data_IF_276754918570
#
_entry.id   IF_276754918570
#
_cell.length_a   1.000
_cell.length_b   1.000
_cell.length_c   1.000
_cell.angle_alpha   90.00
_cell.angle_beta   90.00
_cell.angle_gamma   90.00
#
_symmetry.space_group_name_H-M   'P 1'
#
loop_
_entity.id
_entity.type
_entity.pdbx_description
1 polymer ?
#
# COMPACT_ATOMS: atom_id res chain seq x y z
N UNK A 1 23.13 55.05 -14.60
CA UNK A 1 22.60 53.85 -13.80
C UNK A 1 22.88 52.39 -14.11
N UNK A 2 23.49 51.11 -14.55
CA UNK A 2 23.09 50.27 -15.28
C UNK A 2 22.49 49.36 -14.18
N UNK A 3 21.21 48.57 -14.17
CA UNK A 3 20.92 47.45 -14.04
C UNK A 3 20.93 45.92 -14.99
N UNK A 4 21.53 45.20 -14.43
CA UNK A 4 22.04 44.46 -15.45
C UNK A 4 20.81 42.88 -15.58
N UNK A 5 20.60 42.68 -16.43
CA UNK A 5 19.78 41.39 -16.79
C UNK A 5 20.69 40.59 -16.20
N UNK A 6 20.56 39.21 -15.29
CA UNK A 6 20.67 38.11 -15.19
C UNK A 6 19.72 37.14 -14.34
N UNK A 7 19.13 36.68 -15.88
CA UNK A 7 18.43 35.50 -16.05
C UNK A 7 19.61 34.43 -15.56
N UNK A 8 19.22 33.37 -14.00
CA UNK A 8 19.90 32.43 -13.75
C UNK A 8 18.49 31.67 -13.44
N UNK A 9 18.09 30.82 -14.52
CA UNK A 9 17.06 29.71 -14.42
C UNK A 9 18.10 28.39 -13.75
N UNK A 10 18.80 28.02 -12.53
CA UNK A 10 18.79 27.09 -12.18
C UNK A 10 18.22 25.80 -11.54
N UNK A 11 16.91 25.52 -12.46
CA UNK A 11 16.16 23.85 -12.17
C UNK A 11 17.48 23.11 -12.23
N UNK A 12 17.84 23.43 -10.91
CA UNK A 12 18.89 22.19 -10.96
C UNK A 12 18.16 20.50 -10.34
N UNK A 13 17.56 19.95 -11.46
CA UNK A 13 17.14 18.11 -10.68
C UNK A 13 17.64 18.16 -9.79
N UNK A 14 17.58 17.84 -8.35
CA UNK A 14 17.56 16.94 -7.24
C UNK A 14 16.20 16.05 -7.76
N UNK A 15 16.42 15.24 -9.09
CA UNK A 15 15.83 13.58 -8.83
C UNK A 15 15.59 13.03 -7.72
N UNK A 16 14.45 12.56 -7.18
CA UNK A 16 14.11 11.36 -6.48
C UNK A 16 15.20 11.01 -5.94
N UNK A 17 15.86 11.03 -4.32
CA UNK A 17 15.96 10.00 -2.89
C UNK A 17 15.04 10.15 -1.98
N UNK A 18 13.78 10.20 -2.05
CA UNK A 18 13.27 10.46 -0.67
C UNK A 18 12.71 8.79 -0.89
N UNK A 19 13.95 8.55 0.19
CA UNK A 19 13.65 7.28 0.63
C UNK A 19 12.85 7.19 1.97
N UNK A 20 11.82 6.72 1.21
CA UNK A 20 10.33 6.87 1.92
C UNK A 20 10.74 5.43 2.97
N UNK A 21 11.22 5.15 3.88
CA UNK A 21 12.04 4.09 4.50
C UNK A 21 10.20 2.89 4.54
N UNK A 22 10.91 1.68 3.64
CA UNK A 22 9.85 0.73 3.70
C UNK A 22 9.29 0.31 4.83
N UNK A 23 7.96 0.97 5.23
CA UNK A 23 7.39 0.03 6.51
C UNK A 23 6.34 -1.25 5.91
N UNK A 24 6.14 -0.94 4.22
CA UNK A 24 5.75 -2.41 4.28
C UNK A 24 6.35 -3.17 3.43
N UNK A 25 6.48 -4.30 4.15
CA UNK A 25 7.78 -5.15 4.09
C UNK A 25 7.66 -5.53 2.54
N UNK A 26 8.59 -5.22 1.90
CA UNK A 26 8.56 -6.02 0.30
C UNK A 26 8.86 -7.65 0.66
N UNK A 27 8.45 -8.43 -0.67
CA UNK A 27 8.93 -9.66 -0.77
C UNK A 27 10.13 -10.03 -0.44
N UNK A 28 10.85 -10.71 0.10
CA UNK A 28 11.90 -10.92 0.27
C UNK A 28 12.65 -12.28 -0.58
N UNK A 29 11.52 -12.66 -1.63
CA UNK A 29 11.72 -13.46 -3.26
C UNK A 29 12.30 -12.33 -3.37
N UNK A 30 12.44 -11.31 -4.02
CA UNK A 30 12.39 -10.60 -4.69
C UNK A 30 13.62 -9.51 -4.52
N UNK A 31 14.44 -9.59 -5.78
CA UNK A 31 15.38 -8.22 -5.61
C UNK A 31 15.18 -7.02 -5.48
N UNK A 32 16.21 -6.28 -4.64
CA UNK A 32 16.25 -4.56 -4.41
C UNK A 32 15.76 -4.14 -5.67
N UNK A 33 14.92 -3.47 -5.19
CA UNK A 33 14.81 -2.30 -6.55
C UNK A 33 13.83 -3.00 -7.66
N UNK A 34 13.49 -4.15 -7.57
CA UNK A 34 12.34 -4.75 -8.22
C UNK A 34 10.92 -4.31 -8.55
N UNK A 35 10.46 -3.70 -9.40
CA UNK A 35 9.49 -3.01 -9.83
C UNK A 35 8.18 -3.68 -9.44
N UNK A 36 8.00 -5.24 -9.75
CA UNK A 36 7.30 -5.80 -9.08
C UNK A 36 6.94 -6.06 -7.47
N UNK A 37 7.83 -5.55 -6.82
CA UNK A 37 8.18 -4.98 -5.24
C UNK A 37 7.19 -4.04 -5.02
N UNK A 38 7.56 -2.90 -6.46
CA UNK A 38 7.13 -1.68 -6.06
C UNK A 38 5.06 -2.18 -6.07
N UNK A 39 4.84 -3.05 -7.43
CA UNK A 39 3.64 -3.02 -7.48
C UNK A 39 2.78 -3.44 -6.56
N UNK A 40 3.43 -4.71 -5.61
CA UNK A 40 2.52 -5.28 -4.30
C UNK A 40 2.55 -4.13 -3.22
N UNK A 41 3.77 -3.39 -3.26
CA UNK A 41 3.65 -2.14 -1.86
C UNK A 41 2.76 -1.22 -2.38
N UNK A 42 2.54 -0.33 -3.13
CA UNK A 42 1.33 0.18 -4.35
C UNK A 42 -0.09 -0.50 -4.18
N UNK A 43 -0.45 -1.68 -4.41
CA UNK A 43 -1.50 -2.35 -3.89
C UNK A 43 -2.03 -2.36 -2.94
N UNK A 44 -0.85 -2.82 -2.05
CA UNK A 44 -1.09 -2.75 -0.26
C UNK A 44 -1.68 -1.77 0.21
N UNK A 45 -0.84 -0.44 0.24
CA UNK A 45 -1.14 0.92 0.16
C UNK A 45 -2.43 1.41 -0.20
N UNK A 46 -2.88 0.81 -1.45
CA UNK A 46 -4.32 1.21 -2.31
C UNK A 46 -5.60 0.64 -0.92
N UNK A 47 -4.83 -0.53 -0.50
CA UNK A 47 -6.09 -1.01 0.61
C UNK A 47 -5.96 -0.62 2.18
N UNK A 48 -4.95 -0.32 2.47
CA UNK A 48 -4.79 0.98 3.62
C UNK A 48 -5.78 2.43 3.32
N UNK A 49 -5.42 2.88 2.31
CA UNK A 49 -6.40 4.22 2.01
C UNK A 49 -7.55 3.76 2.01
N UNK A 50 -8.08 2.60 1.40
CA UNK A 50 -9.49 2.49 1.50
C UNK A 50 -10.02 2.30 2.75
N UNK A 51 -9.30 1.25 3.90
CA UNK A 51 -9.71 0.93 4.72
C UNK A 51 -9.92 2.36 5.55
N UNK A 52 -8.73 3.50 5.77
CA UNK A 52 -9.01 5.15 6.09
C UNK A 52 -10.30 5.44 5.58
N UNK A 53 -11.12 5.62 4.36
CA UNK A 53 -11.69 5.70 3.97
C UNK A 53 -12.95 5.65 4.56
N UNK A 54 -13.00 4.18 4.54
CA UNK A 54 -14.04 3.30 5.30
C UNK A 54 -14.43 3.69 6.57
N UNK A 55 -13.28 3.44 7.29
CA UNK A 55 -13.40 4.15 8.65
C UNK A 55 -13.69 5.72 9.35
N UNK A 56 -13.56 6.27 8.02
CA UNK A 56 -13.81 7.68 8.61
C UNK A 56 -15.22 8.17 7.98
N UNK A 57 -15.55 7.30 7.01
CA UNK A 57 -17.26 6.88 6.65
C UNK A 57 -17.93 6.76 7.54
N UNK A 58 -17.57 5.43 8.14
CA UNK A 58 -18.12 4.99 9.28
C UNK A 58 -18.12 6.31 10.35
N UNK A 59 -17.52 7.12 10.80
CA UNK A 59 -17.07 7.86 12.16
C UNK A 59 -16.33 7.80 13.00
N UNK A 60 -15.50 6.31 12.51
CA UNK A 60 -14.59 5.75 13.05
C UNK A 60 -12.72 6.04 12.88
N UNK A 61 -12.29 5.37 13.56
CA UNK A 61 -10.83 6.00 12.96
C UNK A 61 -9.49 4.65 13.15
N UNK A 62 -8.89 4.30 12.93
CA UNK A 62 -7.60 3.98 13.23
C UNK A 62 -7.38 4.14 14.56
N UNK A 63 -6.50 2.74 14.84
CA UNK A 63 -5.75 2.99 16.56
C UNK A 63 -3.98 3.36 15.78
N UNK A 64 -3.86 3.21 15.11
CA UNK A 64 -2.22 3.78 14.39
C UNK A 64 -2.61 4.22 13.06
N UNK A 65 -1.29 4.62 12.23
CA UNK A 65 -1.59 5.14 10.86
C UNK A 65 -1.27 3.87 9.87
N UNK A 66 -2.54 3.39 9.23
CA UNK A 66 -2.45 2.47 8.29
C UNK A 66 -1.36 2.88 7.22
N UNK A 67 -1.76 4.33 6.63
CA UNK A 67 -0.87 4.77 5.61
C UNK A 67 0.72 4.97 5.66
N UNK A 68 1.29 5.07 6.61
CA UNK A 68 2.32 5.80 6.87
C UNK A 68 3.61 4.88 6.32
N UNK A 69 4.24 5.50 5.55
CA UNK A 69 5.19 4.90 4.32
C UNK A 69 4.35 4.63 2.96
N UNK A 70 2.88 4.96 2.81
CA UNK A 70 2.18 4.74 1.44
C UNK A 70 2.60 6.02 0.58
N UNK A 71 2.66 5.83 -0.67
CA UNK A 71 3.04 7.08 -1.83
C UNK A 71 1.44 7.50 -1.97
N UNK A 72 0.89 8.82 -2.07
CA UNK A 72 0.08 9.65 -2.06
C UNK A 72 -0.69 9.25 -3.25
N UNK A 73 -0.04 8.96 -4.50
CA UNK A 73 -0.60 8.45 -5.58
C UNK A 73 -1.38 7.29 -5.11
N UNK A 74 -1.38 5.89 -4.26
CA UNK A 74 -1.78 4.75 -4.71
C UNK A 74 -3.08 4.97 -3.57
N UNK A 75 -3.32 6.14 -2.77
CA UNK A 75 -4.77 6.76 -2.57
C UNK A 75 -5.69 6.68 -3.72
N UNK A 76 -5.55 7.07 -4.90
CA UNK A 76 -6.27 6.90 -5.91
C UNK A 76 -6.58 5.93 -6.77
N UNK A 77 -5.81 4.58 -6.43
CA UNK A 77 -6.13 3.53 -6.69
C UNK A 77 -6.88 2.86 -6.31
N UNK A 78 -8.44 2.82 -7.19
CA UNK A 78 -9.65 1.60 -6.33
C UNK A 78 -9.34 0.33 -5.71
N UNK A 79 -9.54 0.07 -4.38
CA UNK A 79 -8.93 -1.20 -3.48
C UNK A 79 -10.67 -1.11 -3.34
N UNK A 80 -11.08 -2.26 -3.83
CA UNK A 80 -12.31 -3.03 -3.21
C UNK A 80 -12.37 -4.01 -2.15
N UNK A 81 -12.48 -3.18 -0.85
CA UNK A 81 -12.46 -3.89 0.65
C UNK A 81 -13.64 -4.08 0.92
N UNK A 82 -14.62 -4.13 0.11
CA UNK A 82 -15.88 -5.02 0.56
C UNK A 82 -15.76 -6.36 0.93
N UNK A 83 -16.71 -6.81 1.57
CA UNK A 83 -16.70 -8.30 1.74
C UNK A 83 -17.25 -9.23 0.99
N UNK A 84 -16.42 -10.51 0.00
CA UNK A 84 -17.46 -10.99 -0.75
C UNK A 84 -18.06 -11.97 -0.02
N UNK A 85 -19.26 -12.78 -0.80
CA UNK A 85 -20.02 -13.56 -0.09
C UNK A 85 -18.37 -14.98 -0.62
N UNK A 86 -18.83 -16.06 0.51
CA UNK A 86 -17.55 -17.37 0.37
C UNK A 86 -16.44 -17.16 -0.23
N UNK A 87 -15.67 -16.74 0.62
CA UNK A 87 -14.32 -16.45 0.55
C UNK A 87 -13.12 -17.45 0.81
N UNK A 88 -11.93 -17.94 0.78
CA UNK A 88 -10.84 -18.82 1.17
C UNK A 88 -10.99 -18.16 2.71
N UNK A 89 -10.73 -18.93 3.70
CA UNK A 89 -10.18 -18.89 5.11
C UNK A 89 -8.89 -18.24 4.68
N UNK A 90 -8.28 -17.20 5.49
CA UNK A 90 -7.22 -16.71 5.91
C UNK A 90 -6.47 -18.14 6.35
N UNK A 91 -5.33 -18.54 4.64
CA UNK A 91 -4.84 -19.65 4.94
C UNK A 91 -2.89 -19.41 5.52
N UNK A 92 -2.28 -20.01 6.24
CA UNK A 92 -0.88 -19.52 6.87
C UNK A 92 -0.40 -18.76 5.80
N UNK A 93 0.81 -18.63 6.02
CA UNK A 93 1.92 -17.64 4.83
C UNK A 93 1.82 -16.39 4.67
N UNK A 94 1.59 -15.91 3.53
CA UNK A 94 1.26 -14.69 3.07
C UNK A 94 0.22 -13.67 3.22
N UNK A 95 -1.25 -14.85 3.05
CA UNK A 95 -2.91 -14.19 3.40
C UNK A 95 -2.26 -13.63 5.04
N UNK A 96 -2.40 -14.56 5.97
CA UNK A 96 -1.54 -14.24 7.63
C UNK A 96 -0.91 -13.24 7.68
N UNK A 97 0.20 -12.96 6.97
CA UNK A 97 1.18 -11.81 7.30
C UNK A 97 0.67 -10.79 6.72
N UNK A 98 -0.12 -10.64 5.82
CA UNK A 98 -1.04 -9.23 4.79
C UNK A 98 -1.93 -8.88 6.22
N UNK A 99 -3.06 -9.97 6.83
CA UNK A 99 -3.96 -9.80 7.93
C UNK A 99 -3.30 -9.35 8.88
N UNK A 100 -2.20 -9.69 9.55
CA UNK A 100 -1.30 -9.09 10.76
C UNK A 100 -0.33 -7.84 10.74
N UNK A 101 -0.04 -7.81 9.59
CA UNK A 101 0.21 -6.31 9.30
C UNK A 101 -1.11 -4.92 9.34
N UNK A 102 -2.04 -6.08 8.71
CA UNK A 102 -3.13 -4.38 8.92
C UNK A 102 -3.65 -4.09 10.26
N UNK A 103 -3.71 -5.27 11.58
CA UNK A 103 -3.67 -5.04 12.70
C UNK A 103 -2.76 -4.25 13.11
N UNK A 104 -1.36 -4.50 12.88
CA UNK A 104 0.13 -3.71 13.38
C UNK A 104 -0.03 -2.36 12.83
N UNK A 105 -0.30 -2.28 11.93
CA UNK A 105 -0.53 -0.67 11.48
C UNK A 105 -1.82 -0.03 11.96
N UNK A 106 -2.76 -0.47 12.60
CA UNK A 106 -4.04 0.04 13.29
C UNK A 106 -5.44 0.46 12.31
N UNK A 107 -5.41 -1.52 11.67
CA UNK A 107 -6.77 -1.51 11.02
C UNK A 107 -7.11 -2.14 11.94
N UNK A 108 -8.64 -1.50 12.63
CA UNK A 108 -9.70 -2.48 13.41
C UNK A 108 -9.95 -3.87 13.02
N UNK A 109 -9.99 -4.76 14.09
CA UNK A 109 -10.19 -6.26 13.75
C UNK A 109 -11.32 -6.77 12.74
N UNK A 110 -12.76 -6.18 13.08
CA UNK A 110 -13.68 -6.31 12.54
C UNK A 110 -13.64 -5.53 10.68
N UNK A 111 -12.78 -4.50 11.02
CA UNK A 111 -12.75 -4.12 9.77
C UNK A 111 -11.50 -4.89 8.07
N UNK A 112 -10.48 -5.17 9.05
CA UNK A 112 -9.57 -6.54 8.70
C UNK A 112 -9.72 -7.49 8.67
N UNK A 113 -10.89 -8.32 9.30
CA UNK A 113 -11.64 -9.41 8.84
C UNK A 113 -12.34 -9.27 7.80
N UNK A 114 -13.25 -8.15 7.70
CA UNK A 114 -13.89 -7.87 6.27
C UNK A 114 -12.69 -7.97 4.97
N UNK A 115 -11.84 -6.64 4.94
CA UNK A 115 -11.06 -6.44 4.06
C UNK A 115 -10.22 -8.23 3.59
N UNK A 116 -10.16 -8.68 5.17
CA UNK A 116 -9.37 -10.57 4.39
C UNK A 116 -10.44 -11.24 3.40
N UNK A 117 -11.76 -10.64 3.84
CA UNK A 117 -12.72 -11.12 2.79
C UNK A 117 -13.18 -10.47 1.41
N UNK A 118 -12.18 -9.80 1.22
CA UNK A 118 -12.59 -9.11 -0.22
C UNK A 118 -11.77 -8.78 -1.57
N UNK A 119 -12.17 -8.32 -2.18
CA UNK A 119 -11.19 -9.08 -3.75
C UNK A 119 -9.84 -8.23 -3.52
N UNK A 120 -10.17 -7.00 -2.95
CA UNK A 120 -8.56 -6.76 -3.30
C UNK A 120 -7.11 -7.28 -2.36
N UNK A 121 -7.96 -7.99 -1.26
CA UNK A 121 -6.67 -8.37 -0.69
C UNK A 121 -6.29 -10.08 -1.47
N UNK A 122 -7.73 -10.95 -2.13
CA UNK A 122 -7.32 -12.20 -2.82
C UNK A 122 -6.18 -11.51 -3.98
N UNK A 123 -6.75 -10.64 -4.53
CA UNK A 123 -5.99 -9.73 -5.83
C UNK A 123 -4.57 -9.60 -5.38
N UNK A 124 -4.06 -9.13 -4.17
CA UNK A 124 -2.77 -8.70 -3.61
C UNK A 124 -2.10 -10.30 -3.41
N UNK A 125 -3.07 -11.10 -3.25
CA UNK A 125 -2.19 -12.57 -2.28
C UNK A 125 -1.75 -13.30 -4.10
N UNK A 126 -2.87 -13.04 -4.71
CA UNK A 126 -2.79 -13.43 -6.46
C UNK A 126 -1.60 -12.68 -6.95
N UNK A 127 -1.55 -11.63 -6.92
CA UNK A 127 -0.61 -10.67 -7.60
C UNK A 127 1.18 -10.90 -7.30
N UNK A 128 0.91 -11.63 -5.79
CA UNK A 128 2.03 -12.20 -4.70
C UNK A 128 2.68 -13.20 -5.72
N UNK A 129 1.75 -13.96 -5.47
CA UNK A 129 2.19 -16.10 -5.90
C UNK A 129 2.49 -15.30 -7.65
N UNK A 130 1.58 -14.57 -8.47
CA UNK A 130 1.99 -14.35 -9.74
C UNK A 130 3.64 -14.37 -9.50
N UNK A 131 3.71 -13.15 -8.93
CA UNK A 131 4.95 -12.34 -9.30
C UNK A 131 6.65 -13.78 -8.46
N UNK A 132 5.98 -14.14 -7.41
CA UNK A 132 7.18 -15.25 -6.98
C UNK A 132 7.07 -16.77 -8.33
N UNK A 133 6.29 -16.93 -8.31
CA UNK A 133 5.79 -18.10 -9.92
C UNK A 133 6.60 -17.50 -11.08
N UNK A 134 7.18 -16.52 -11.26
CA UNK A 134 7.35 -16.10 -12.46
C UNK A 134 6.80 -16.52 -13.31
N UNK A 135 5.54 -15.77 -13.44
CA UNK A 135 4.43 -16.40 -14.38
C UNK A 135 3.75 -14.42 -14.93
#
# INVERSE_FOLDING_TARGET
>A
MQIKLIAACILGLLAGCAGQGVLVSGDPSLPTGDPRQERLVFSECAIYFAAVQTLRADGRRPSGNPTRGCPAKAAARPADINPMVSVPSVSPGFPQELYSRMIARGVPSDLADDIARSKAFWDLVALRDSVISGF
#
